data_IF_653017459481
#
_entry.id   IF_653017459481
#
_cell.length_a   1.000
_cell.length_b   1.000
_cell.length_c   1.000
_cell.angle_alpha   90.00
_cell.angle_beta   90.00
_cell.angle_gamma   90.00
#
_symmetry.space_group_name_H-M   'P 1'
#
loop_
_entity.id
_entity.type
_entity.pdbx_description
1 polymer ?
#
# COMPACT_ATOMS: atom_id res chain seq x y z
N UNK A 1 -14.70 12.38 -1.70
CA UNK A 1 -13.42 11.62 -2.42
C UNK A 1 -11.94 11.44 -2.14
N UNK A 2 -11.38 10.36 -1.50
CA UNK A 2 -10.11 10.88 -1.23
C UNK A 2 -8.71 10.48 -2.55
N UNK A 3 -8.10 11.46 -3.05
CA UNK A 3 -7.46 11.29 -3.85
C UNK A 3 -5.89 11.30 -3.31
N UNK A 4 -5.30 10.02 -4.06
CA UNK A 4 -3.70 9.60 -3.89
C UNK A 4 -2.66 10.65 -4.30
N UNK A 5 -1.90 10.52 -3.69
CA UNK A 5 -0.75 11.62 -4.42
C UNK A 5 -0.05 10.83 -5.45
N UNK A 6 0.18 11.83 -6.37
CA UNK A 6 0.78 11.31 -8.11
C UNK A 6 1.46 10.33 -7.69
N UNK A 7 2.63 10.23 -6.50
CA UNK A 7 3.28 9.65 -6.60
C UNK A 7 3.14 7.95 -6.56
N UNK A 8 1.88 7.89 -6.30
CA UNK A 8 1.15 6.50 -6.06
C UNK A 8 0.88 5.96 -7.59
N UNK A 9 0.29 7.19 -8.37
CA UNK A 9 -0.68 6.87 -9.49
C UNK A 9 0.85 6.29 -10.26
N UNK A 10 1.72 7.22 -10.31
CA UNK A 10 3.12 6.96 -11.10
C UNK A 10 3.65 5.23 -10.74
N UNK A 11 3.47 4.74 -9.48
CA UNK A 11 4.03 3.18 -9.20
C UNK A 11 2.95 2.64 -9.98
N UNK A 12 1.95 2.50 -10.04
CA UNK A 12 0.97 1.88 -10.48
C UNK A 12 1.03 1.63 -11.44
N UNK A 13 1.13 2.80 -12.75
CA UNK A 13 1.75 2.76 -14.02
C UNK A 13 2.72 1.70 -14.35
N UNK A 14 4.15 2.11 -13.90
CA UNK A 14 5.09 1.27 -13.38
C UNK A 14 5.20 0.09 -13.46
N UNK A 15 4.50 -0.32 -12.11
CA UNK A 15 4.41 -1.97 -11.48
C UNK A 15 3.41 -2.80 -11.79
N UNK A 16 2.35 -2.37 -12.56
CA UNK A 16 1.46 -3.36 -13.37
C UNK A 16 1.10 -2.91 -14.43
N UNK A 17 1.12 -3.73 -15.44
CA UNK A 17 0.83 -4.10 -16.61
C UNK A 17 -0.73 -3.78 -17.34
N UNK A 18 -1.75 -4.23 -16.10
CA UNK A 18 -3.03 -3.47 -16.50
C UNK A 18 -2.83 -2.79 -15.62
N UNK A 19 -2.90 -1.16 -15.60
CA UNK A 19 -2.85 -0.26 -14.16
C UNK A 19 -4.20 0.10 -14.42
N UNK A 20 -5.66 0.15 -14.91
CA UNK A 20 -6.92 0.44 -15.51
C UNK A 20 -7.38 -0.33 -13.96
N UNK A 21 -7.04 -1.23 -13.97
CA UNK A 21 -8.04 -2.39 -12.98
C UNK A 21 -7.22 -2.36 -11.66
N UNK A 22 -6.09 -2.02 -11.73
CA UNK A 22 -5.62 -1.37 -10.48
C UNK A 22 -6.17 -0.75 -9.96
N UNK A 23 -6.40 0.96 -10.71
CA UNK A 23 -6.54 2.03 -10.08
C UNK A 23 -8.08 1.80 -9.71
N UNK A 24 -8.78 1.24 -10.51
CA UNK A 24 -10.22 0.68 -10.14
C UNK A 24 -10.17 -0.13 -9.07
N UNK A 25 -9.85 -1.03 -8.87
CA UNK A 25 -9.91 -1.87 -7.96
C UNK A 25 -9.42 -1.25 -6.18
N UNK A 26 -8.35 -0.23 -6.43
CA UNK A 26 -7.76 0.84 -5.38
C UNK A 26 -9.07 1.85 -4.89
N UNK A 27 -9.43 2.48 -6.02
CA UNK A 27 -10.80 3.44 -5.99
C UNK A 27 -11.54 2.72 -5.15
N UNK A 28 -12.01 1.59 -6.00
CA UNK A 28 -13.34 0.99 -5.08
C UNK A 28 -13.15 0.35 -3.47
N UNK A 29 -12.17 0.07 -2.89
CA UNK A 29 -11.60 0.45 -1.29
C UNK A 29 -11.58 1.62 -1.12
N UNK A 30 -11.19 2.51 -1.75
CA UNK A 30 -11.33 3.94 -0.68
C UNK A 30 -12.12 4.68 -0.82
N UNK A 31 -13.08 4.42 -1.79
CA UNK A 31 -14.53 4.87 -1.46
C UNK A 31 -15.40 3.80 -0.49
N UNK A 32 -14.71 3.14 0.39
CA UNK A 32 -15.43 2.26 1.63
C UNK A 32 -15.19 2.30 2.73
N UNK A 33 -13.86 2.62 2.89
CA UNK A 33 -12.84 2.21 4.12
C UNK A 33 -11.93 3.32 3.87
N UNK A 34 -12.56 4.58 5.24
CA UNK A 34 -11.43 5.96 5.71
C UNK A 34 -10.28 5.73 6.06
N UNK A 35 -10.08 3.96 6.58
CA UNK A 35 -8.82 3.98 7.09
C UNK A 35 -7.53 3.57 5.88
N UNK A 36 -8.18 3.23 4.50
CA UNK A 36 -7.22 3.71 3.43
C UNK A 36 -6.82 5.16 3.11
N UNK A 37 -7.75 6.39 3.63
CA UNK A 37 -7.11 7.53 3.13
C UNK A 37 -6.12 8.08 3.75
N UNK A 38 -4.66 7.49 2.96
CA UNK A 38 -3.19 7.39 3.68
C UNK A 38 -2.35 7.09 2.39
N UNK A 39 -1.76 8.30 1.69
CA UNK A 39 -0.67 7.66 0.92
C UNK A 39 0.27 6.94 1.61
N UNK A 40 0.49 6.80 2.68
CA UNK A 40 1.86 6.11 3.16
C UNK A 40 1.20 4.98 2.96
N UNK A 41 -0.25 4.43 3.66
CA UNK A 41 -0.28 3.03 3.37
C UNK A 41 -0.50 2.48 2.37
N UNK A 42 -0.68 3.36 0.91
CA UNK A 42 -0.88 3.16 -0.25
C UNK A 42 0.15 2.70 -0.90
N UNK A 43 1.44 3.50 -0.36
CA UNK A 43 2.81 3.41 -1.06
C UNK A 43 3.48 1.95 0.09
N UNK A 44 2.88 1.40 0.66
CA UNK A 44 3.31 0.48 1.48
C UNK A 44 2.51 -0.92 1.06
N UNK A 45 1.07 -0.93 0.47
CA UNK A 45 1.10 -2.12 -0.24
C UNK A 45 1.29 -2.09 -1.51
N UNK A 46 1.72 -1.03 -2.58
CA UNK A 46 2.29 -1.18 -3.79
C UNK A 46 3.72 -2.00 -3.42
N UNK A 47 4.89 -1.17 -2.60
CA UNK A 47 5.71 -2.00 -2.32
C UNK A 47 5.60 -3.27 -2.27
N UNK A 48 4.76 -3.93 -1.13
CA UNK A 48 4.77 -5.30 -0.48
C UNK A 48 3.82 -6.11 -1.71
N UNK A 49 3.37 -5.67 -3.14
CA UNK A 49 2.80 -6.24 -3.86
C UNK A 49 3.49 -6.56 -4.81
N UNK A 50 4.84 -5.57 -4.95
CA UNK A 50 6.06 -5.96 -6.39
C UNK A 50 5.49 -6.14 -7.67
N UNK A 51 3.95 -5.54 -7.57
CA UNK A 51 3.20 -5.76 -9.17
C UNK A 51 2.45 -7.20 -9.81
N UNK A 52 2.52 -7.34 -7.82
CA UNK A 52 1.43 -8.74 -8.72
C UNK A 52 -0.58 -8.09 -7.90
N UNK A 53 -0.94 -8.26 -8.40
CA UNK A 53 -2.61 -7.68 -8.91
C UNK A 53 -3.46 -8.69 -7.46
N UNK A 54 -2.95 -9.84 -7.62
CA UNK A 54 -3.60 -10.85 -6.36
C UNK A 54 -3.15 -10.02 -4.89
N UNK A 55 -1.48 -10.20 -4.98
CA UNK A 55 -0.96 -9.75 -3.56
C UNK A 55 -1.47 -8.15 -3.47
N UNK A 56 -1.59 -7.33 -4.03
CA UNK A 56 -2.16 -6.18 -3.80
C UNK A 56 -3.46 -6.39 -2.97
N UNK A 57 -4.24 -6.58 -4.02
CA UNK A 57 -5.59 -7.17 -3.23
C UNK A 57 -5.76 -7.64 -1.80
N UNK A 58 -4.77 -8.57 -1.39
CA UNK A 58 -4.76 -9.25 0.00
C UNK A 58 -3.96 -8.34 0.49
N UNK A 59 -3.17 -7.18 0.39
CA UNK A 59 -2.29 -5.67 1.62
C UNK A 59 -3.52 -4.96 1.80
N UNK A 60 -4.68 -4.80 0.63
CA UNK A 60 -5.67 -4.23 0.76
C UNK A 60 -6.34 -4.40 1.94
N UNK A 61 -6.94 -6.01 1.66
CA UNK A 61 -7.39 -6.23 2.51
C UNK A 61 -6.87 -6.91 4.15
N UNK A 62 -5.91 -6.86 4.06
CA UNK A 62 -4.99 -6.70 5.23
C UNK A 62 -4.96 -5.24 5.98
N UNK A 63 -4.97 -4.17 5.18
CA UNK A 63 -5.03 -2.95 5.90
C UNK A 63 -6.47 -2.44 5.94
N UNK A 64 -7.21 -3.29 5.69
CA UNK A 64 -8.81 -2.50 5.91
C UNK A 64 -8.90 -3.25 7.34
N UNK A 65 -8.52 -4.15 7.29
CA UNK A 65 -8.21 -4.78 8.89
C UNK A 65 -7.57 -3.78 10.23
N UNK A 66 -6.20 -3.58 9.79
CA UNK A 66 -5.06 -2.68 10.66
C UNK A 66 -4.09 -2.41 9.48
N UNK A 67 -4.03 -1.07 9.54
CA UNK A 67 -3.08 -0.42 8.23
C UNK A 67 -1.37 -0.55 9.08
N UNK A 68 -1.28 -0.58 10.13
CA UNK A 68 -0.60 -0.58 10.65
C UNK A 68 0.50 -1.86 10.47
N UNK A 69 -0.28 -2.73 10.40
CA UNK A 69 0.61 -4.18 10.18
C UNK A 69 1.09 -4.24 8.65
N UNK A 70 0.54 -3.06 8.02
CA UNK A 70 0.72 -3.25 6.38
C UNK A 70 1.97 -2.21 6.18
N UNK A 71 1.97 -1.12 7.36
CA UNK A 71 3.10 -0.54 7.38
C UNK A 71 4.62 -1.11 7.84
N UNK A 72 4.05 -1.68 9.09
CA UNK A 72 5.02 -3.14 9.92
C UNK A 72 5.22 -3.45 8.89
N UNK A 73 4.71 -4.20 7.93
CA UNK A 73 5.32 -5.54 7.21
C UNK A 73 6.60 -4.52 5.79
N UNK A 74 5.78 -3.57 5.78
CA UNK A 74 6.64 -2.84 4.65
C UNK A 74 7.92 -1.66 5.07
N UNK A 75 8.14 -1.34 6.28
CA UNK A 75 8.79 -0.76 6.79
C UNK A 75 10.09 -1.32 7.91
N UNK A 76 9.70 -1.95 8.40
CA UNK A 76 10.56 -2.79 9.10
C UNK A 76 11.21 -4.10 8.56
N UNK A 77 12.10 -4.67 9.23
CA UNK A 77 12.80 -5.14 9.22
C UNK A 77 12.57 -6.30 10.64
N UNK A 78 13.55 -7.41 10.48
CA UNK A 78 13.31 -8.20 11.34
C UNK A 78 12.34 -8.67 12.49
N UNK A 79 10.89 -8.76 11.69
CA UNK A 79 9.33 -8.31 12.53
C UNK A 79 9.08 -9.93 13.55
N UNK A 80 9.91 -10.50 14.12
CA UNK A 80 10.27 -11.09 15.16
C UNK A 80 10.82 -11.14 16.16
N UNK A 81 11.10 -10.17 16.44
CA UNK A 81 12.49 -8.98 16.80
C UNK A 81 12.10 -8.37 18.01
N UNK A 82 11.95 -8.35 19.01
CA UNK A 82 11.88 -7.66 20.50
C UNK A 82 11.93 -6.10 20.24
N UNK A 83 12.69 -5.62 19.05
CA UNK A 83 13.14 -4.20 18.59
C UNK A 83 13.19 -4.37 17.26
N UNK A 84 11.95 -4.85 16.46
CA UNK A 84 12.18 -4.70 14.81
C UNK A 84 12.60 -3.14 14.56
N UNK A 85 13.88 -3.47 13.66
CA UNK A 85 14.21 -1.72 13.09
C UNK A 85 13.86 -1.37 11.50
N UNK A 86 13.05 -0.13 11.92
CA UNK A 86 12.54 0.34 10.18
C UNK A 86 13.78 1.20 9.76
N UNK A 87 13.84 0.57 8.38
CA UNK A 87 14.90 0.52 7.24
C UNK A 87 14.26 1.76 5.97
N UNK A 88 12.97 1.66 6.24
CA UNK A 88 11.67 2.32 4.76
C UNK A 88 11.29 3.13 5.49
N UNK A 89 10.95 4.62 4.77
CA UNK A 89 9.89 5.69 4.85
C UNK A 89 9.35 5.85 4.33
N UNK A 90 7.78 6.20 4.48
CA UNK A 90 6.75 5.91 3.03
C UNK A 90 5.79 6.94 3.42
N UNK A 91 6.65 7.99 4.27
CA UNK A 91 5.33 8.85 4.60
C UNK A 91 5.18 9.93 3.66
N UNK A 92 6.24 10.45 2.48
CA UNK A 92 6.16 11.36 1.69
C UNK A 92 6.70 10.84 0.33
N UNK A 93 6.97 9.74 0.04
CA UNK A 93 7.92 9.33 -1.35
C UNK A 93 7.66 7.57 -1.21
N UNK A 94 8.05 6.86 -2.47
CA UNK A 94 8.81 5.66 -2.78
C UNK A 94 10.23 5.82 -1.65
#
# INVERSE_FOLDING_TARGET
MYHPAKDVFNALERHYSREDAIISLLESYLDRFEQLHSDRVIRCIIYLSQGNSTVFKRYLDAAVKDPRDVMFWAEYEDHNSRSPKRVRDFTFSF
#
